data_IF_333746167158
#
_entry.id   IF_333746167158
#
_cell.length_a   1.000
_cell.length_b   1.000
_cell.length_c   1.000
_cell.angle_alpha   90.00
_cell.angle_beta   90.00
_cell.angle_gamma   90.00
#
_symmetry.space_group_name_H-M   'P 1'
#
loop_
_entity.id
_entity.type
_entity.pdbx_description
1 polymer ?
#
# COMPACT_ATOMS: atom_id res chain seq x y z
N UNK A 1 16.16 4.19 6.89
CA UNK A 1 15.13 3.90 5.91
C UNK A 1 14.83 1.86 7.00
N UNK A 2 13.64 2.22 6.51
CA UNK A 2 13.34 0.90 7.19
C UNK A 2 14.04 -0.27 6.65
N UNK A 3 14.00 -1.54 7.40
CA UNK A 3 14.46 -2.35 6.60
C UNK A 3 12.90 -3.68 6.62
N UNK A 4 12.98 -4.33 5.81
CA UNK A 4 11.77 -5.25 5.20
C UNK A 4 12.45 -6.55 5.15
N UNK A 5 12.10 -7.62 5.78
CA UNK A 5 12.22 -9.01 5.74
C UNK A 5 11.38 -9.61 5.67
N UNK A 6 11.92 -10.47 4.72
CA UNK A 6 10.57 -11.74 4.37
C UNK A 6 10.95 -13.11 5.45
N UNK A 7 10.37 -13.53 6.03
CA UNK A 7 10.02 -14.46 7.30
C UNK A 7 9.03 -15.74 6.98
N UNK A 8 9.42 -16.29 7.47
CA UNK A 8 8.23 -18.27 7.35
C UNK A 8 7.47 -17.63 8.55
N UNK A 9 6.43 -17.89 8.74
CA UNK A 9 5.30 -18.33 9.49
C UNK A 9 5.08 -19.52 9.40
N UNK A 10 4.46 -20.37 10.31
CA UNK A 10 3.54 -22.10 9.99
C UNK A 10 2.20 -21.35 9.13
N UNK A 11 1.43 -22.23 8.60
CA UNK A 11 0.56 -22.22 7.95
C UNK A 11 -0.25 -22.25 8.81
N UNK A 12 -1.61 -21.83 8.93
CA UNK A 12 -2.56 -22.67 10.13
C UNK A 12 -2.85 -23.81 9.37
N UNK A 13 -3.21 -24.72 10.01
CA UNK A 13 -4.40 -26.06 9.21
C UNK A 13 -5.74 -25.90 8.95
N UNK A 14 -6.23 -25.94 7.27
CA UNK A 14 -7.17 -25.49 7.18
C UNK A 14 -7.43 -24.11 6.86
N UNK A 15 -6.71 -23.19 7.15
CA UNK A 15 -6.39 -22.29 5.99
C UNK A 15 -6.21 -21.47 4.73
N UNK A 16 -6.82 -21.36 3.89
CA UNK A 16 -6.88 -21.28 2.69
C UNK A 16 -7.08 -19.68 2.22
N UNK A 17 -5.41 -19.21 2.04
CA UNK A 17 -5.50 -17.71 1.27
C UNK A 17 -6.10 -17.36 0.64
N UNK A 18 -7.04 -16.43 -0.29
CA UNK A 18 -7.25 -15.83 -1.18
C UNK A 18 -6.53 -15.27 -2.42
N UNK A 19 -5.00 -14.54 -1.58
CA UNK A 19 -3.86 -14.17 -2.70
C UNK A 19 -2.47 -14.66 -1.90
N UNK A 20 -1.55 -14.85 -2.74
CA UNK A 20 -0.52 -15.14 -2.47
C UNK A 20 0.21 -14.03 -1.22
N UNK A 21 -0.10 -12.74 -1.10
CA UNK A 21 0.27 -11.84 -0.10
C UNK A 21 -1.02 -11.97 1.33
N UNK A 22 -1.35 -12.80 1.33
CA UNK A 22 -2.38 -13.16 2.18
C UNK A 22 -1.88 -13.10 3.84
N UNK A 23 -2.02 -12.89 4.94
CA UNK A 23 -1.46 -12.78 5.89
C UNK A 23 -2.46 -14.01 6.90
N UNK A 24 -2.07 -15.09 7.65
CA UNK A 24 -2.95 -16.05 8.25
C UNK A 24 -3.48 -14.65 9.91
N UNK A 25 -5.14 -15.13 9.81
CA UNK A 25 -5.26 -14.31 10.93
C UNK A 25 -4.42 -14.00 12.10
N UNK A 26 -3.55 -15.20 12.84
CA UNK A 26 -3.03 -15.22 13.79
C UNK A 26 -1.83 -16.10 13.45
N UNK A 27 -0.95 -15.37 12.69
CA UNK A 27 0.52 -15.65 12.72
C UNK A 27 1.13 -16.04 14.09
N UNK A 28 2.22 -16.81 13.47
CA UNK A 28 2.47 -17.70 14.74
C UNK A 28 4.26 -16.85 15.07
N UNK A 29 4.93 -17.58 15.79
CA UNK A 29 6.29 -16.70 15.54
C UNK A 29 6.72 -16.45 14.27
N UNK A 30 7.75 -15.52 13.92
CA UNK A 30 8.83 -15.10 13.48
C UNK A 30 9.63 -16.79 12.93
N UNK A 31 10.18 -17.78 12.04
CA UNK A 31 10.32 -18.66 11.47
C UNK A 31 12.19 -18.21 11.06
N UNK A 32 12.04 -18.85 9.71
CA UNK A 32 13.20 -18.78 8.87
C UNK A 32 13.48 -17.47 8.30
N UNK A 33 14.18 -16.96 7.76
CA UNK A 33 14.49 -15.68 7.21
C UNK A 33 14.88 -15.91 5.55
N UNK A 34 13.93 -15.95 4.70
CA UNK A 34 14.02 -15.93 3.27
C UNK A 34 14.84 -14.37 2.52
N UNK A 35 15.11 -13.34 3.21
CA UNK A 35 16.23 -12.39 2.89
C UNK A 35 15.12 -11.41 3.61
N UNK A 36 16.12 -10.08 2.99
CA UNK A 36 15.64 -8.60 3.80
C UNK A 36 15.64 -8.06 2.34
N UNK A 37 15.67 -6.57 3.08
CA UNK A 37 15.56 -5.53 1.50
C UNK A 37 15.41 -4.37 2.42
N UNK A 38 15.87 -3.10 1.58
CA UNK A 38 15.17 -1.67 2.48
C UNK A 38 14.13 -1.48 1.31
N UNK A 39 13.89 -2.00 0.06
CA UNK A 39 12.83 -2.21 -0.71
C UNK A 39 11.63 -3.10 -0.16
N UNK A 40 10.57 -2.40 -0.17
CA UNK A 40 8.71 -3.15 0.45
C UNK A 40 8.62 -4.24 -1.16
N UNK A 41 8.30 -3.79 -2.12
CA UNK A 41 7.61 -4.15 -3.20
C UNK A 41 8.82 -5.71 -3.41
N UNK A 42 10.39 -5.20 -3.07
CA UNK A 42 11.41 -6.62 -3.58
C UNK A 42 10.99 -7.73 -2.62
N UNK A 43 10.75 -7.20 -1.58
CA UNK A 43 10.21 -8.15 -0.12
C UNK A 43 9.39 -9.63 -0.44
N UNK A 44 7.72 -7.98 -0.77
CA UNK A 44 6.43 -8.60 -0.85
C UNK A 44 7.09 -9.51 -2.23
N UNK A 45 7.46 -9.39 -3.53
CA UNK A 45 7.79 -10.12 -4.72
C UNK A 45 8.21 -11.64 -4.22
N UNK A 46 9.47 -11.02 -3.78
CA UNK A 46 9.78 -12.57 -2.60
C UNK A 46 8.87 -13.40 -1.85
N UNK A 47 8.21 -12.79 -1.03
CA UNK A 47 7.08 -13.50 -0.80
C UNK A 47 6.03 -14.16 -1.37
N UNK A 48 5.51 -13.35 -2.66
CA UNK A 48 4.54 -14.01 -3.39
C UNK A 48 5.46 -14.94 -4.05
N UNK A 49 6.47 -14.65 -4.49
CA UNK A 49 6.95 -15.91 -5.50
C UNK A 49 7.38 -17.66 -4.52
N UNK A 50 7.43 -17.38 -3.10
CA UNK A 50 8.09 -18.07 -2.37
C UNK A 50 6.08 -18.88 -1.88
N UNK A 51 5.32 -18.49 -1.98
CA UNK A 51 4.34 -18.61 -1.60
C UNK A 51 3.43 -19.26 -2.98
N UNK A 52 3.70 -19.08 -3.92
CA UNK A 52 3.15 -19.46 -5.37
C UNK A 52 3.85 -21.15 -5.79
N UNK A 53 5.44 -21.09 -4.85
CA UNK A 53 5.91 -21.92 -5.51
C UNK A 53 5.36 -23.56 -4.47
N UNK A 54 5.59 -24.54 -5.33
CA UNK A 54 5.54 -26.09 -4.24
C UNK A 54 6.11 -25.87 -3.16
N UNK A 55 6.98 -25.31 -2.66
CA UNK A 55 7.93 -25.32 -1.68
C UNK A 55 7.29 -24.44 -0.33
N UNK A 56 6.34 -23.87 -0.86
CA UNK A 56 5.62 -23.02 0.50
C UNK A 56 5.20 -24.25 1.26
N UNK A 57 4.35 -25.16 0.77
CA UNK A 57 4.02 -26.77 2.43
C UNK A 57 3.44 -26.05 2.98
N UNK A 58 3.69 -26.41 4.71
CA UNK A 58 3.30 -26.06 6.17
C UNK A 58 3.94 -24.71 6.16
N UNK A 59 4.39 -24.01 5.59
CA UNK A 59 5.03 -22.34 5.80
C UNK A 59 4.35 -21.74 4.91
N UNK A 60 4.04 -20.21 5.26
CA UNK A 60 4.01 -18.94 4.55
C UNK A 60 4.99 -17.63 4.53
N UNK A 61 5.41 -17.42 3.77
CA UNK A 61 6.09 -15.85 3.94
C UNK A 61 5.20 -14.99 4.00
N UNK A 62 5.46 -13.91 4.56
CA UNK A 62 5.16 -12.79 5.02
C UNK A 62 6.61 -11.83 5.34
N UNK A 63 5.94 -10.68 4.62
CA UNK A 63 6.80 -9.33 5.21
C UNK A 63 6.32 -9.03 6.25
N UNK A 64 7.69 -8.78 6.89
CA UNK A 64 7.66 -7.51 8.15
C UNK A 64 8.88 -6.53 7.65
N UNK A 65 8.40 -5.12 8.86
CA UNK A 65 8.93 -4.15 9.16
C UNK A 65 9.55 -4.23 10.61
N UNK A 66 10.68 -5.04 10.45
CA UNK A 66 11.79 -5.18 11.91
C UNK A 66 12.48 -4.16 12.55
N UNK A 67 12.12 -2.80 12.04
CA UNK A 67 12.74 -1.93 12.97
C UNK A 67 11.76 -0.91 13.99
N UNK A 68 10.33 -1.35 13.58
CA UNK A 68 9.19 -0.36 14.07
C UNK A 68 8.34 -0.84 15.49
N UNK A 69 8.58 -2.24 15.31
CA UNK A 69 7.65 -3.01 15.99
C UNK A 69 6.43 -2.94 16.00
N UNK A 70 5.77 -3.62 15.73
CA UNK A 70 4.13 -4.03 15.75
C UNK A 70 3.41 -3.44 16.81
N UNK A 71 2.31 -2.88 16.56
CA UNK A 71 0.99 -2.48 17.47
C UNK A 71 0.51 -3.90 17.92
N UNK A 72 0.51 -4.94 16.93
CA UNK A 72 -0.37 -5.91 16.96
C UNK A 72 0.49 -7.04 17.17
N UNK A 73 1.44 -7.28 16.05
CA UNK A 73 2.72 -8.47 16.06
C UNK A 73 3.97 -7.92 17.37
N UNK A 74 4.47 -8.87 18.34
CA UNK A 74 5.18 -8.46 19.59
C UNK A 74 6.92 -8.50 18.62
N UNK A 75 6.91 -8.92 17.68
CA UNK A 75 8.07 -8.51 17.32
C UNK A 75 8.56 -7.82 15.95
N UNK A 76 7.62 -7.37 15.48
CA UNK A 76 7.77 -6.71 14.09
C UNK A 76 6.23 -6.06 13.75
N UNK A 77 6.48 -5.20 12.68
CA UNK A 77 5.37 -4.88 11.75
C UNK A 77 5.03 -5.40 10.94
N UNK A 78 3.62 -5.90 10.44
CA UNK A 78 3.36 -6.50 9.50
C UNK A 78 3.17 -5.93 8.13
N UNK A 79 3.58 -6.22 7.06
CA UNK A 79 3.42 -5.13 5.88
C UNK A 79 2.40 -5.84 4.59
N UNK A 80 2.20 -7.21 5.13
CA UNK A 80 1.16 -7.94 3.98
C UNK A 80 0.15 -8.70 4.84
N UNK A 81 -1.03 -8.22 4.33
CA UNK A 81 -1.63 -8.58 2.94
C UNK A 81 -1.59 -6.93 2.69
N UNK A 82 -1.28 -6.54 1.15
CA UNK A 82 -1.53 -4.89 0.98
C UNK A 82 -2.62 -4.94 0.10
N UNK A 83 -3.28 -4.01 0.27
CA UNK A 83 -4.56 -3.06 -0.23
C UNK A 83 -4.48 -2.43 -1.09
N UNK A 84 -4.64 -2.78 -2.23
CA UNK A 84 -4.40 -2.35 -3.43
C UNK A 84 -5.47 -0.44 -3.89
N UNK A 85 -5.43 0.38 -3.78
CA UNK A 85 -6.16 1.75 -3.88
C UNK A 85 -5.94 2.49 -5.16
N UNK A 86 -7.07 3.07 -5.83
CA UNK A 86 -7.11 3.82 -6.47
C UNK A 86 -6.93 5.00 -6.08
N UNK A 87 -6.22 6.26 -6.26
CA UNK A 87 -6.42 7.54 -5.54
C UNK A 87 -5.65 8.61 -6.99
N UNK A 88 -6.43 9.87 -7.09
CA UNK A 88 -5.97 10.87 -7.74
C UNK A 88 -5.22 11.78 -6.50
N UNK A 89 -4.46 12.29 -8.20
CA UNK A 89 -3.53 13.29 -7.87
C UNK A 89 -3.86 14.45 -8.99
N UNK A 90 -2.80 15.71 -8.43
CA UNK A 90 -3.68 16.99 -9.37
C UNK A 90 -2.67 16.35 -10.66
N UNK A 91 -2.90 16.90 -11.60
CA UNK A 91 -2.30 16.62 -12.79
C UNK A 91 -1.51 18.22 -12.72
N UNK A 92 0.15 17.51 -12.14
CA UNK A 92 1.24 18.77 -12.63
C UNK A 92 1.18 19.73 -13.37
N UNK A 93 1.05 21.07 -13.28
CA UNK A 93 1.33 22.10 -14.18
C UNK A 93 2.71 21.78 -15.20
N UNK A 94 2.67 21.94 -16.77
CA UNK A 94 3.64 21.57 -17.81
C UNK A 94 4.83 19.98 -17.70
N UNK A 95 3.65 19.14 -16.46
CA UNK A 95 3.83 17.42 -16.57
C UNK A 95 3.02 16.90 -17.85
N UNK A 96 4.24 16.28 -18.91
CA UNK A 96 3.29 15.14 -19.72
C UNK A 96 3.83 14.09 -19.79
N UNK A 97 2.34 12.99 -19.53
CA UNK A 97 2.46 11.44 -19.50
C UNK A 97 2.87 10.75 -20.92
N UNK A 98 3.90 10.33 -20.87
CA UNK A 98 4.43 9.39 -22.24
C UNK A 98 3.36 8.39 -21.87
N UNK A 99 2.42 8.00 -21.34
CA UNK A 99 1.87 6.96 -21.43
C UNK A 99 1.07 6.71 -19.93
N UNK A 100 0.19 6.15 -20.22
CA UNK A 100 -1.32 5.87 -19.12
C UNK A 100 -0.65 5.37 -17.67
N UNK A 101 0.44 4.56 -17.72
CA UNK A 101 1.12 3.97 -16.97
C UNK A 101 2.19 5.44 -16.08
N UNK A 102 2.27 6.27 -16.20
CA UNK A 102 3.59 7.28 -15.93
C UNK A 102 3.20 7.97 -14.79
N UNK A 103 3.98 7.90 -13.78
CA UNK A 103 3.83 8.48 -12.41
C UNK A 103 4.68 9.21 -12.21
N UNK A 104 4.52 10.75 -11.93
CA UNK A 104 5.55 11.92 -11.74
C UNK A 104 5.98 11.50 -10.47
N UNK A 105 7.46 11.89 -10.35
CA UNK A 105 8.23 11.42 -9.19
C UNK A 105 7.56 12.36 -7.70
N UNK A 106 7.14 13.55 -8.34
CA UNK A 106 6.17 14.34 -6.92
C UNK A 106 5.21 14.11 -7.04
N UNK A 107 4.38 13.39 -6.08
CA UNK A 107 3.05 13.30 -5.85
C UNK A 107 2.75 14.47 -4.76
N UNK A 108 1.83 14.93 -5.35
CA UNK A 108 0.55 15.51 -4.61
C UNK A 108 -0.95 15.21 -4.64
N UNK A 109 -1.43 14.04 -3.50
CA UNK A 109 -2.77 13.89 -3.20
C UNK A 109 -3.85 15.03 -3.79
N UNK A 110 -4.75 14.63 -4.54
CA UNK A 110 -5.67 15.60 -4.73
C UNK A 110 -6.78 15.33 -3.51
N UNK A 111 -6.98 16.33 -2.82
CA UNK A 111 -7.94 16.09 -1.60
C UNK A 111 -9.44 15.61 -1.96
N UNK A 112 -9.78 14.87 -0.80
CA UNK A 112 -11.58 14.64 -1.12
C UNK A 112 -11.75 13.53 -1.84
N UNK A 113 -10.84 12.22 -2.47
CA UNK A 113 -11.53 11.47 -3.04
C UNK A 113 -10.94 10.18 -2.21
N UNK A 114 -11.90 9.48 -1.24
CA UNK A 114 -11.50 8.46 -0.54
C UNK A 114 -11.26 7.38 -1.70
N UNK A 115 -9.78 6.77 -1.55
CA UNK A 115 -9.33 5.60 -2.34
C UNK A 115 -10.19 4.30 -2.39
N UNK A 116 -10.50 4.08 -3.23
CA UNK A 116 -11.58 3.31 -3.60
C UNK A 116 -10.17 1.63 -4.02
N UNK A 117 -10.47 0.45 -2.82
CA UNK A 117 -10.36 -0.75 -2.94
C UNK A 117 -10.21 -1.49 -4.47
N UNK A 118 -9.24 -2.03 -4.85
CA UNK A 118 -8.88 -2.74 -6.21
C UNK A 118 -8.58 -4.31 -5.50
N UNK A 119 -9.29 -5.23 -5.48
CA UNK A 119 -9.19 -6.95 -5.52
C UNK A 119 -8.03 -7.06 -5.37
N UNK A 120 -6.89 -6.45 -6.15
CA UNK A 120 -5.60 -6.87 -6.66
C UNK A 120 -5.22 -6.02 -7.56
N UNK A 121 -3.91 -6.27 -7.68
CA UNK A 121 -2.95 -5.43 -8.12
C UNK A 121 -3.14 -5.40 -9.81
N UNK A 122 -3.21 -6.49 -10.49
CA UNK A 122 -3.44 -6.24 -11.68
C UNK A 122 -5.19 -5.54 -12.20
N UNK A 123 -5.77 -5.93 -11.33
CA UNK A 123 -7.32 -5.03 -11.68
C UNK A 123 -6.85 -3.43 -11.36
N UNK A 124 -6.18 -3.27 -10.21
CA UNK A 124 -5.66 -1.99 -9.96
C UNK A 124 -4.90 -1.01 -10.96
N UNK A 125 -3.72 -1.68 -11.53
CA UNK A 125 -3.02 -1.54 -12.53
C UNK A 125 -4.13 -1.64 -14.28
N UNK A 126 -4.73 -2.22 -14.22
CA UNK A 126 -5.83 -2.37 -15.36
C UNK A 126 -6.86 -0.88 -15.34
N UNK A 127 -7.22 -0.68 -13.65
CA UNK A 127 -8.02 0.63 -13.87
C UNK A 127 -7.33 1.84 -14.06
N UNK A 128 -6.32 1.85 -13.46
CA UNK A 128 -5.29 3.18 -13.69
C UNK A 128 -4.87 3.76 -14.89
N UNK A 129 -4.94 2.43 -15.77
CA UNK A 129 -4.41 2.78 -17.17
C UNK A 129 -5.81 3.26 -17.75
N UNK A 130 -7.00 2.27 -17.80
CA UNK A 130 -8.29 2.88 -18.14
C UNK A 130 -8.49 4.06 -17.66
N UNK A 131 -8.42 4.95 -16.61
CA UNK A 131 -8.77 6.37 -16.44
C UNK A 131 -7.70 7.23 -17.11
N UNK A 132 -6.81 6.66 -16.69
CA UNK A 132 -5.15 7.76 -17.49
C UNK A 132 -5.33 7.74 -18.74
N UNK A 133 -6.19 6.66 -19.79
CA UNK A 133 -6.34 6.50 -21.00
C UNK A 133 -7.13 8.11 -21.23
N UNK A 134 -8.39 7.84 -20.59
CA UNK A 134 -9.31 8.93 -20.49
C UNK A 134 -9.23 10.09 -20.32
N UNK A 135 -8.15 10.40 -19.40
CA UNK A 135 -7.44 12.01 -19.31
C UNK A 135 -6.42 12.32 -20.39
N UNK A 136 -5.89 11.17 -20.99
CA UNK A 136 -4.66 11.63 -22.14
C UNK A 136 -5.78 12.01 -23.73
N UNK A 137 -7.02 11.26 -23.94
CA UNK A 137 -8.23 11.50 -25.03
C UNK A 137 -8.74 13.05 -24.76
N UNK A 138 -9.30 13.04 -23.32
CA UNK A 138 -9.87 14.49 -22.62
C UNK A 138 -9.18 14.90 -21.07
N UNK A 139 -8.23 15.78 -21.57
CA UNK A 139 -7.63 16.38 -20.13
C UNK A 139 -8.20 17.16 -19.28
N UNK A 140 -7.96 16.21 -18.27
CA UNK A 140 -8.65 16.67 -17.13
C UNK A 140 -7.84 17.38 -16.03
N UNK A 141 -8.38 17.57 -14.07
CA UNK A 141 -7.10 18.38 -13.63
C UNK A 141 -6.16 17.63 -12.90
N UNK A 142 -7.21 16.06 -12.88
CA UNK A 142 -6.36 14.75 -11.93
C UNK A 142 -5.94 13.81 -12.86
N UNK A 143 -4.90 13.11 -12.38
CA UNK A 143 -4.04 11.81 -12.57
C UNK A 143 -4.63 10.84 -11.92
N UNK A 144 -4.57 9.72 -12.41
CA UNK A 144 -4.92 8.39 -11.21
C UNK A 144 -3.79 7.71 -10.76
N UNK A 145 -3.36 7.19 -9.80
CA UNK A 145 -2.50 6.61 -9.26
C UNK A 145 -3.01 5.15 -8.55
N UNK A 146 -1.76 3.97 -8.83
CA UNK A 146 -2.14 3.06 -7.86
C UNK A 146 -1.67 3.19 -6.51
N UNK A 147 -2.41 2.77 -5.73
CA UNK A 147 -1.55 2.94 -3.99
C UNK A 147 -1.59 1.69 -3.46
N UNK A 148 -0.02 1.45 -2.69
CA UNK A 148 -0.63 0.18 -2.00
C UNK A 148 -0.59 0.63 -0.55
N UNK A 149 -1.64 0.18 0.23
CA UNK A 149 -1.83 0.03 1.88
C UNK A 149 -1.28 -0.93 2.74
N UNK A 150 -0.37 -0.54 3.25
CA UNK A 150 -0.27 -1.54 4.45
C UNK A 150 -1.24 -2.07 5.59
N UNK A 151 -0.57 -3.41 6.01
CA UNK A 151 -1.84 -3.89 6.91
C UNK A 151 -2.32 -3.74 8.51
N UNK A 152 -0.88 -3.32 8.77
CA UNK A 152 -0.67 -2.99 10.41
C UNK A 152 -0.48 -1.20 10.33
N UNK A 153 -1.84 -0.69 10.75
CA UNK A 153 -1.47 0.77 11.29
C UNK A 153 -0.28 1.38 11.93
N UNK A 154 -0.04 2.48 11.81
CA UNK A 154 1.73 2.92 12.77
C UNK A 154 0.65 4.04 13.59
N UNK A 155 -0.24 4.29 13.25
CA UNK A 155 -1.09 4.65 14.66
C UNK A 155 -2.77 4.34 14.96
N UNK A 156 -2.92 4.47 16.30
CA UNK A 156 -4.33 4.28 16.59
C UNK A 156 -4.78 5.06 17.57
N UNK A 157 -6.24 6.12 17.10
CA UNK A 157 -6.75 6.82 18.37
C UNK A 157 -7.85 6.41 18.22
N UNK A 158 -8.48 5.72 19.32
CA UNK A 158 -9.91 5.24 19.96
C UNK A 158 -10.38 6.76 20.76
N UNK A 159 -11.50 7.04 20.06
CA UNK A 159 -12.55 8.25 20.81
C UNK A 159 -13.81 7.86 21.19
N UNK A 160 -14.22 8.75 21.84
CA UNK A 160 -15.62 8.28 22.54
C UNK A 160 -16.52 9.62 22.31
N UNK A 161 -17.61 9.60 21.87
CA UNK A 161 -18.61 10.61 22.03
C UNK A 161 -19.60 10.63 22.76
N UNK A 162 -20.40 11.06 23.11
CA UNK A 162 -21.05 11.26 24.21
C UNK A 162 -22.50 10.39 23.88
N UNK A 163 -22.70 10.15 22.99
CA UNK A 163 -23.63 8.88 22.49
C UNK A 163 -23.12 7.46 22.91
N UNK A 164 -21.84 7.35 23.28
CA UNK A 164 -21.10 5.87 23.13
C UNK A 164 -20.78 5.32 22.05
N UNK A 165 -20.94 6.08 20.92
CA UNK A 165 -19.90 5.99 19.63
C UNK A 165 -18.56 5.82 19.83
N UNK A 166 -18.21 4.68 19.40
CA UNK A 166 -16.42 4.64 19.64
C UNK A 166 -16.13 5.21 18.10
N UNK A 167 -15.16 5.64 17.72
CA UNK A 167 -14.44 6.27 16.78
C UNK A 167 -12.98 5.82 16.52
N UNK A 168 -12.37 5.16 15.52
CA UNK A 168 -11.14 4.40 15.50
C UNK A 168 -10.71 4.81 14.43
N UNK A 169 -9.43 6.18 14.70
CA UNK A 169 -8.79 5.98 13.69
C UNK A 169 -7.15 5.63 13.85
N UNK A 170 -7.45 5.08 12.26
CA UNK A 170 -6.19 4.44 11.83
C UNK A 170 -4.93 5.02 10.62
N UNK A 171 -4.00 5.38 11.38
CA UNK A 171 -2.95 5.81 10.15
C UNK A 171 -2.32 4.67 10.13
N UNK A 172 -2.45 4.75 8.86
CA UNK A 172 -1.34 3.46 7.68
C UNK A 172 -0.57 3.88 6.84
N UNK A 173 0.81 3.35 6.61
CA UNK A 173 1.53 3.82 5.18
C UNK A 173 0.93 3.46 3.89
N UNK A 174 0.78 4.13 3.19
CA UNK A 174 0.36 4.38 1.87
C UNK A 174 2.06 4.05 1.04
N UNK A 175 2.05 3.50 -0.25
CA UNK A 175 3.50 3.49 -1.11
C UNK A 175 2.83 3.91 -2.50
N UNK A 176 3.17 5.01 -3.03
CA UNK A 176 2.58 4.78 -4.68
C UNK A 176 3.44 4.43 -5.35
N UNK A 177 2.83 3.53 -6.38
CA UNK A 177 3.52 2.73 -7.46
C UNK A 177 2.77 3.04 -8.66
N UNK A 178 4.22 2.51 -9.29
CA UNK A 178 4.89 3.24 -10.77
C UNK A 178 4.57 1.74 -11.15
N UNK A 179 3.46 1.65 -11.91
CA UNK A 179 3.28 0.12 -13.24
C UNK A 179 4.46 0.01 -13.88
N UNK A 180 4.52 -1.26 -13.84
CA UNK A 180 5.39 -1.66 -14.86
C UNK A 180 5.89 -1.46 -16.36
N UNK A 181 6.65 -0.91 -16.99
CA UNK A 181 6.80 0.02 -18.28
C UNK A 181 6.22 1.32 -17.58
N UNK A 182 5.75 2.17 -16.69
CA UNK A 182 5.42 3.13 -16.33
C UNK A 182 6.80 3.75 -16.25
N UNK A 183 7.06 5.13 -16.90
CA UNK A 183 7.67 6.03 -16.25
C UNK A 183 7.47 6.91 -15.07
N UNK A 184 8.37 8.24 -15.20
CA UNK A 184 8.22 9.06 -14.60
C UNK A 184 7.16 10.76 -15.37
N UNK A 185 7.32 10.00 -16.81
CA UNK A 185 6.37 11.54 -17.62
C UNK A 185 7.58 12.43 -17.96
N UNK A 186 7.41 13.46 -18.94
CA UNK A 186 8.10 14.53 -19.24
C UNK A 186 7.83 15.59 -18.18
N UNK A 187 8.89 16.15 -17.07
CA UNK A 187 8.81 17.33 -16.69
C UNK A 187 9.76 18.52 -16.51
N UNK A 188 10.48 18.79 -17.70
CA UNK A 188 11.14 19.56 -18.33
C UNK A 188 10.64 21.02 -18.12
N UNK A 189 9.51 21.10 -18.15
CA UNK A 189 8.99 22.53 -18.21
C UNK A 189 8.15 22.85 -17.00
N UNK A 190 7.71 21.16 -16.33
CA UNK A 190 7.29 21.54 -14.80
C UNK A 190 7.55 22.24 -13.93
N UNK A 191 6.37 23.38 -12.97
CA UNK A 191 7.34 23.70 -11.70
C UNK A 191 8.05 23.07 -10.54
N UNK A 192 7.58 21.79 -10.63
CA UNK A 192 7.75 20.62 -10.15
C UNK A 192 9.20 20.61 -10.35
N UNK A 193 10.15 20.78 -11.77
CA UNK A 193 11.42 19.98 -12.08
C UNK A 193 12.51 20.42 -11.61
N UNK A 194 12.36 21.61 -10.75
CA UNK A 194 13.38 22.06 -9.26
C UNK A 194 13.73 21.08 -7.99
N UNK A 195 12.35 20.61 -7.68
CA UNK A 195 12.28 20.04 -6.44
C UNK A 195 12.85 18.70 -6.85
N UNK A 196 14.05 18.64 -5.77
CA UNK A 196 14.78 17.18 -5.37
C UNK A 196 14.26 16.26 -5.82
N UNK A 197 12.26 15.80 -5.58
CA UNK A 197 11.81 15.22 -5.85
C UNK A 197 11.51 14.96 -7.33
N UNK A 198 11.69 15.38 -8.04
CA UNK A 198 11.35 14.99 -9.29
C UNK A 198 12.84 14.88 -10.14
N UNK A 199 13.65 14.87 -9.64
CA UNK A 199 15.23 14.34 -10.21
C UNK A 199 15.83 13.33 -9.55
N UNK A 200 14.73 12.79 -8.37
CA UNK A 200 15.44 11.61 -7.76
C UNK A 200 14.97 10.28 -8.65
N UNK A 201 16.05 9.18 -8.70
CA UNK A 201 15.37 8.20 -8.70
C UNK A 201 14.60 7.35 -8.00
N UNK A 202 13.66 6.94 -9.29
CA UNK A 202 12.40 6.18 -8.56
C UNK A 202 12.72 5.29 -7.62
N UNK A 203 12.11 5.53 -6.09
CA UNK A 203 11.80 4.04 -4.77
C UNK A 203 10.34 4.52 -4.76
N UNK A 204 9.67 4.00 -4.17
CA UNK A 204 8.12 3.90 -3.94
C UNK A 204 8.08 4.77 -3.03
N UNK A 205 7.15 5.75 -3.06
CA UNK A 205 7.36 6.78 -2.73
C UNK A 205 6.72 6.51 -1.44
N UNK A 206 6.54 6.69 0.02
CA UNK A 206 5.99 6.14 0.73
C UNK A 206 5.32 7.55 1.77
N UNK A 207 3.79 7.48 2.24
CA UNK A 207 3.05 8.22 2.40
C UNK A 207 2.20 7.67 3.91
N UNK A 208 1.23 8.48 4.88
CA UNK A 208 0.80 7.95 6.06
C UNK A 208 -0.85 8.30 5.24
N UNK A 209 -1.76 7.55 5.27
CA UNK A 209 -2.69 7.54 5.62
C UNK A 209 -4.28 7.05 6.62
N UNK A 210 -5.05 8.39 6.65
CA UNK A 210 -5.56 8.20 7.81
C UNK A 210 -6.87 7.00 7.37
N UNK A 211 -7.55 6.09 8.21
CA UNK A 211 -8.43 5.41 7.66
C UNK A 211 -9.72 5.75 9.04
N UNK A 212 -10.86 6.21 9.38
CA UNK A 212 -11.61 6.48 10.30
C UNK A 212 -13.01 5.54 10.15
N UNK A 213 -12.65 5.02 11.27
CA UNK A 213 -14.08 3.69 11.20
C UNK A 213 -14.63 3.58 12.46
N UNK A 214 -15.98 4.59 12.46
CA UNK A 214 -17.16 4.76 13.67
C UNK A 214 -18.02 3.15 13.91
N UNK A 215 -18.08 3.13 15.34
CA UNK A 215 -18.95 1.80 15.82
C UNK A 215 -19.74 2.69 17.20
N UNK A 216 -21.39 1.88 16.61
CA UNK A 216 -22.09 2.22 18.20
C UNK A 216 -21.93 0.99 18.92
N UNK A 217 -21.81 1.38 20.21
CA UNK A 217 -21.78 0.45 21.22
C UNK A 217 -23.08 0.37 21.65
N UNK A 218 -23.89 -0.41 20.94
CA UNK A 218 -25.21 -0.63 21.79
C UNK A 218 -24.93 -1.32 23.36
N UNK A 219 -25.20 -0.45 23.80
CA UNK A 219 -25.40 -1.33 25.17
C UNK A 219 -25.95 -2.57 25.43
N UNK A 220 -25.34 -3.41 26.48
CA UNK A 220 -25.66 -4.96 26.87
C UNK A 220 -26.73 -4.34 28.29
N UNK A 221 -28.15 -3.69 28.05
CA UNK A 221 -29.09 -3.43 28.39
C UNK A 221 -29.16 -4.30 29.70
N UNK A 222 -29.07 -3.84 31.01
CA UNK A 222 -29.11 -4.83 32.46
C UNK A 222 -30.51 -5.09 32.66
#
# INVERSE_FOLDING_TARGET
>A
MTRYRVALVARPEGWQPESPDDVPPRPGPLGEVLGESLDLFDSLRRAIEYNQSSSAGGQWAVVVDVDQGGQFWPDARLCTPIVYKITSIWWPEGWEPASARDVPNCVWKSQGTPAEPAENYKQAENTVIALNNQCMARPGLNWYVMVAVENEPVAQTVAYDASGTETTSLVRRLHVLRPDQGTHGNCDHCPAHAFPCAQADWSSRVYDVSVTQSRVLRGVGG
#
